data_IF_434919009464
#
_entry.id   IF_434919009464
#
_cell.length_a   1.000
_cell.length_b   1.000
_cell.length_c   1.000
_cell.angle_alpha   90.00
_cell.angle_beta   90.00
_cell.angle_gamma   90.00
#
_symmetry.space_group_name_H-M   'P 1'
#
loop_
_entity.id
_entity.type
_entity.pdbx_description
1 polymer ?
#
# COMPACT_ATOMS: atom_id res chain seq x y z
N UNK A 1 24.15 18.08 1.51
CA UNK A 1 22.70 18.58 1.15
C UNK A 1 22.00 18.13 2.08
N UNK A 2 21.08 19.21 2.81
CA UNK A 2 19.90 19.25 3.30
C UNK A 2 18.49 18.67 2.57
N UNK A 3 18.28 17.15 2.69
CA UNK A 3 16.78 16.91 1.97
C UNK A 3 16.02 17.95 2.24
N UNK A 4 15.28 18.83 1.25
CA UNK A 4 14.35 19.85 1.44
C UNK A 4 12.79 18.96 0.77
N UNK A 5 12.06 18.54 1.86
CA UNK A 5 10.90 18.30 1.70
C UNK A 5 9.98 19.27 1.17
N UNK A 6 9.56 19.24 -0.25
CA UNK A 6 8.41 19.67 -0.49
C UNK A 6 7.10 19.68 0.10
N UNK A 7 6.06 20.26 0.12
CA UNK A 7 5.10 20.43 0.75
C UNK A 7 4.60 19.28 0.42
N UNK A 8 4.15 18.84 -1.13
CA UNK A 8 3.37 17.83 -1.60
C UNK A 8 4.57 16.94 -0.99
N UNK A 9 5.72 16.62 -1.24
CA UNK A 9 6.24 15.49 -0.47
C UNK A 9 5.72 14.83 0.77
N UNK A 10 5.84 15.75 2.11
CA UNK A 10 5.37 15.90 3.66
C UNK A 10 3.92 15.20 2.98
N UNK A 11 2.75 15.52 2.07
CA UNK A 11 1.41 15.50 2.16
C UNK A 11 1.12 13.78 1.93
N UNK A 12 2.66 13.56 0.82
CA UNK A 12 2.47 12.16 0.24
C UNK A 12 2.84 11.08 1.32
N UNK A 13 4.03 11.74 2.11
CA UNK A 13 4.58 10.99 3.01
C UNK A 13 3.75 10.56 4.21
N UNK A 14 2.94 11.59 5.43
CA UNK A 14 1.65 11.65 5.85
C UNK A 14 0.54 10.59 5.69
N UNK A 15 -0.11 10.55 4.19
CA UNK A 15 -0.73 10.01 3.44
C UNK A 15 -0.46 8.49 3.27
N UNK A 16 0.62 8.16 3.17
CA UNK A 16 1.64 7.06 2.69
C UNK A 16 1.12 5.96 3.92
N UNK A 17 1.68 7.04 5.26
CA UNK A 17 1.90 6.46 6.92
C UNK A 17 0.06 6.07 7.33
N UNK A 18 -1.15 6.81 6.77
CA UNK A 18 -2.15 6.72 7.35
C UNK A 18 -2.36 5.49 6.58
N UNK A 19 -2.47 5.47 5.25
CA UNK A 19 -2.70 3.86 4.47
C UNK A 19 -1.76 2.81 5.05
N UNK A 20 -0.46 3.34 5.06
CA UNK A 20 0.18 2.03 6.60
C UNK A 20 -0.87 1.44 7.69
N UNK A 21 -1.21 2.81 8.36
CA UNK A 21 -2.20 2.15 9.29
C UNK A 21 -3.46 1.70 9.28
N UNK A 22 -3.86 2.13 8.18
CA UNK A 22 -5.10 1.38 7.82
C UNK A 22 -5.00 -0.03 7.38
N UNK A 23 -4.17 0.09 6.53
CA UNK A 23 -3.39 -1.43 6.14
C UNK A 23 -3.35 -2.29 7.09
N UNK A 24 -2.66 -1.58 8.48
CA UNK A 24 -2.38 -2.79 9.38
C UNK A 24 -3.52 -3.03 9.79
N UNK A 25 -4.51 -2.04 10.25
CA UNK A 25 -5.97 -2.49 10.84
C UNK A 25 -7.24 -3.73 10.31
N UNK A 26 -6.83 -3.18 8.63
CA UNK A 26 -7.30 -4.18 7.42
C UNK A 26 -6.96 -5.85 7.82
N UNK A 27 -5.83 -5.37 7.82
CA UNK A 27 -5.19 -7.18 8.23
C UNK A 27 -5.33 -7.46 9.19
N UNK A 28 -5.15 -6.95 9.96
CA UNK A 28 -5.46 -7.91 11.70
C UNK A 28 -6.38 -7.56 12.48
N UNK A 29 -7.22 -7.04 11.86
CA UNK A 29 -8.40 -6.32 12.54
C UNK A 29 -9.64 -7.55 12.43
N UNK A 30 -10.26 -8.05 13.05
CA UNK A 30 -11.42 -8.93 13.78
C UNK A 30 -12.85 -8.27 12.41
N UNK A 31 -13.28 -8.68 11.67
CA UNK A 31 -14.71 -8.65 10.80
C UNK A 31 -15.25 -9.42 10.15
N UNK A 32 -16.45 -9.35 9.85
CA UNK A 32 -17.19 -10.61 9.21
C UNK A 32 -17.04 -10.82 7.81
N UNK A 33 -16.13 -9.73 7.66
CA UNK A 33 -15.45 -9.92 6.16
C UNK A 33 -13.63 -10.28 6.13
N UNK A 34 -13.54 -11.08 6.84
CA UNK A 34 -11.98 -11.19 7.39
C UNK A 34 -11.12 -11.21 6.24
N UNK A 35 -11.34 -12.21 5.14
CA UNK A 35 -10.53 -12.51 4.13
C UNK A 35 -10.82 -11.29 2.85
N UNK A 36 -11.17 -10.39 2.86
CA UNK A 36 -12.17 -9.96 1.87
C UNK A 36 -11.25 -8.43 2.68
N UNK A 37 -10.75 -8.03 3.75
CA UNK A 37 -10.49 -6.81 4.35
C UNK A 37 -9.04 -7.20 4.61
N UNK A 38 -8.84 -8.53 4.51
CA UNK A 38 -7.07 -8.53 4.59
C UNK A 38 -6.64 -8.22 3.14
N UNK A 39 -7.42 -8.18 1.71
CA UNK A 39 -6.72 -8.95 0.49
C UNK A 39 -6.76 -7.17 0.09
N UNK A 40 -8.04 -6.33 0.85
CA UNK A 40 -8.11 -4.83 1.13
C UNK A 40 -6.81 -3.73 1.33
N UNK A 41 -6.39 -5.28 2.77
CA UNK A 41 -5.31 -4.40 3.37
C UNK A 41 -4.16 -4.18 2.27
N UNK A 42 -3.95 -5.26 2.40
CA UNK A 42 -2.64 -5.80 0.99
C UNK A 42 -2.61 -4.78 -0.02
N UNK A 43 -3.72 -4.77 -0.41
CA UNK A 43 -3.87 -3.66 -1.81
C UNK A 43 -3.78 -2.19 -1.32
N UNK A 44 -4.27 -1.25 0.09
CA UNK A 44 -3.53 -0.47 0.81
C UNK A 44 -2.66 -0.23 0.86
N UNK A 45 -1.51 -1.10 1.35
CA UNK A 45 -0.08 -1.35 2.04
C UNK A 45 0.74 -1.15 0.35
N UNK A 46 0.32 -2.03 -0.25
CA UNK A 46 1.02 -1.79 -1.89
C UNK A 46 1.09 -0.45 -2.08
N UNK A 47 -0.40 0.28 -2.22
CA UNK A 47 -0.39 1.59 -2.23
C UNK A 47 0.26 2.65 -1.37
N UNK A 48 0.03 2.59 -0.48
CA UNK A 48 0.77 3.29 0.35
C UNK A 48 2.46 3.39 0.41
N UNK A 49 2.97 2.08 0.13
CA UNK A 49 4.29 1.66 -0.49
C UNK A 49 4.84 2.28 -2.04
N UNK A 50 3.65 2.34 -2.46
CA UNK A 50 4.18 2.84 -3.87
C UNK A 50 3.91 4.08 -4.07
N UNK A 51 3.74 5.02 -2.93
CA UNK A 51 3.68 6.96 -2.55
C UNK A 51 4.70 6.89 -1.79
N UNK A 52 5.05 6.45 -0.95
CA UNK A 52 5.87 6.60 0.17
C UNK A 52 7.73 6.37 -0.80
N UNK A 53 7.73 5.10 -1.39
CA UNK A 53 9.34 4.69 -1.83
C UNK A 53 10.12 5.89 -2.62
N UNK A 54 9.08 6.18 -3.57
CA UNK A 54 9.68 7.22 -4.49
C UNK A 54 10.54 8.02 -3.82
N UNK A 55 9.38 8.42 -2.68
CA UNK A 55 9.62 10.08 -2.22
C UNK A 55 10.98 10.04 -1.42
N UNK A 56 10.86 8.83 -1.33
CA UNK A 56 12.67 8.41 0.06
C UNK A 56 13.59 8.28 -1.12
N UNK A 57 13.41 7.75 -2.13
CA UNK A 57 14.48 7.83 -3.28
C UNK A 57 14.84 8.64 -3.96
N UNK A 58 13.64 9.54 -4.13
CA UNK A 58 14.27 10.95 -4.92
C UNK A 58 15.50 11.55 -3.18
N UNK A 59 14.83 11.56 -2.73
CA UNK A 59 15.94 12.47 -1.62
C UNK A 59 17.10 11.79 -0.63
N UNK A 60 17.07 10.21 -0.55
CA UNK A 60 18.47 9.31 -0.54
C UNK A 60 18.91 8.39 -1.41
N UNK A 61 19.11 8.92 -2.71
CA UNK A 61 18.77 7.93 -3.65
C UNK A 61 20.07 6.62 -3.47
N UNK A 62 21.19 6.98 -3.06
CA UNK A 62 22.59 6.27 -2.61
C UNK A 62 22.36 5.20 -1.29
N UNK A 63 21.70 5.47 -0.96
CA UNK A 63 21.28 4.88 1.13
C UNK A 63 19.84 3.82 0.87
N UNK A 64 19.57 3.77 -0.25
CA UNK A 64 18.49 2.59 -0.87
C UNK A 64 18.28 2.16 -1.72
N UNK A 65 19.09 1.26 -2.71
CA UNK A 65 19.26 0.61 -3.63
C UNK A 65 18.47 -0.50 -3.54
N UNK A 66 17.83 -1.25 -3.03
CA UNK A 66 17.29 -1.51 -2.98
C UNK A 66 15.58 -1.76 -2.92
N UNK A 67 15.33 -0.39 -2.24
CA UNK A 67 13.79 0.14 -2.57
C UNK A 67 13.51 0.07 -3.92
N UNK A 68 14.77 0.54 -4.92
CA UNK A 68 14.35 1.22 -5.99
C UNK A 68 13.52 -0.22 -6.70
N UNK A 69 14.51 -1.32 -6.71
CA UNK A 69 14.64 -2.42 -6.88
C UNK A 69 12.90 -3.28 -6.59
N UNK A 70 12.64 -2.88 -5.24
CA UNK A 70 11.42 -3.56 -5.04
C UNK A 70 9.96 -2.26 -5.40
N UNK A 71 9.97 -0.83 -5.67
CA UNK A 71 9.33 -0.66 -6.21
C UNK A 71 8.65 -1.19 -7.57
N UNK A 72 9.59 -1.98 -8.58
CA UNK A 72 8.51 -2.44 -9.89
C UNK A 72 7.91 -3.60 -9.56
N UNK A 73 8.01 -4.69 -8.63
CA UNK A 73 7.21 -5.58 -8.25
C UNK A 73 5.66 -5.43 -8.18
N UNK A 74 6.06 -3.99 -6.69
CA UNK A 74 4.94 -3.60 -6.71
C UNK A 74 3.43 -3.32 -7.16
N UNK A 75 4.33 -2.81 -8.30
CA UNK A 75 3.17 -2.29 -9.60
C UNK A 75 2.33 -2.94 -9.97
N UNK A 76 3.03 -4.74 -10.45
CA UNK A 76 2.36 -5.80 -10.53
C UNK A 76 1.04 -6.58 -9.28
N UNK A 77 1.33 -6.12 -8.15
CA UNK A 77 0.46 -6.83 -7.58
C UNK A 77 -1.00 -6.15 -7.11
N UNK A 78 -1.03 -5.04 -7.68
CA UNK A 78 -2.42 -3.93 -8.07
C UNK A 78 -3.72 -5.00 -8.78
N UNK A 79 -3.18 -5.66 -10.05
CA UNK A 79 -4.11 -6.62 -10.52
C UNK A 79 -4.43 -7.86 -9.66
N UNK A 80 -3.56 -8.39 -9.12
CA UNK A 80 -4.34 -9.62 -8.60
C UNK A 80 -4.76 -9.45 -7.34
N UNK A 81 -4.28 -8.55 -6.54
CA UNK A 81 -4.66 -8.03 -5.19
C UNK A 81 -5.95 -7.79 -5.55
N UNK A 82 -6.40 -6.95 -6.68
CA UNK A 82 -7.65 -5.76 -6.85
C UNK A 82 -8.79 -7.12 -7.10
N UNK A 83 -8.36 -8.09 -8.44
CA UNK A 83 -9.21 -9.54 -8.94
C UNK A 83 -9.21 -9.92 -7.55
N UNK A 84 -8.57 -10.93 -6.26
CA UNK A 84 -9.03 -11.78 -5.48
C UNK A 84 -9.57 -10.69 -4.60
N UNK A 85 -9.53 -9.82 -4.11
CA UNK A 85 -10.57 -8.47 -3.42
C UNK A 85 -12.08 -9.13 -4.29
N UNK A 86 -12.23 -8.73 -4.93
CA UNK A 86 -13.40 -8.50 -5.86
C UNK A 86 -13.95 -9.78 -6.01
N UNK A 87 -13.44 -10.78 -6.71
CA UNK A 87 -13.47 -12.31 -5.82
C UNK A 87 -14.07 -12.82 -4.92
N UNK A 88 -13.37 -12.53 -4.17
CA UNK A 88 -14.13 -12.67 -2.29
C UNK A 88 -15.11 -11.97 -1.87
N UNK A 89 -15.17 -10.85 -2.13
CA UNK A 89 -16.39 -10.10 -2.38
C UNK A 89 -17.93 -10.67 -2.79
N UNK A 90 -17.43 -11.21 -4.06
CA UNK A 90 -18.67 -11.68 -4.49
C UNK A 90 -19.21 -12.89 -4.14
N UNK A 91 -18.01 -13.99 -3.65
CA UNK A 91 -18.61 -15.03 -3.33
C UNK A 91 -18.65 -15.34 -2.17
N UNK A 92 -18.30 -14.39 -1.15
CA UNK A 92 -18.48 -13.95 -0.09
C UNK A 92 -20.05 -13.69 0.50
N UNK A 93 -20.57 -13.26 -0.53
CA UNK A 93 -21.90 -12.64 -0.71
C UNK A 93 -23.09 -13.86 0.29
N UNK A 94 -23.72 -13.96 1.26
CA UNK A 94 -24.74 -14.90 1.54
C UNK A 94 -26.31 -14.68 0.89
N UNK A 95 -26.23 -13.89 -0.29
CA UNK A 95 -27.23 -13.24 -1.20
C UNK A 95 -27.07 -13.83 -2.40
N UNK A 96 -26.87 -14.62 -2.52
CA UNK A 96 -26.41 -15.58 -4.09
C UNK A 96 -26.58 -16.74 -3.73
#
# INVERSE_FOLDING_TARGET
MFASFSLFSSILLIGGMQGILLSAFLIFGKTYRTQANRLLGLLTLTFSLNIIIPEFVKNYPHDFPHLIAASFPLLFLFGPLFLFYVENLITGNPFN
#
